data_IF_418079059825
#
_entry.id   IF_418079059825
#
_cell.length_a   1.000
_cell.length_b   1.000
_cell.length_c   1.000
_cell.angle_alpha   90.00
_cell.angle_beta   90.00
_cell.angle_gamma   90.00
#
_symmetry.space_group_name_H-M   'P 1'
#
loop_
_entity.id
_entity.type
_entity.pdbx_description
1 polymer ?
#
# COMPACT_ATOMS: atom_id res chain seq x y z
N UNK A 1 -20.34 -31.09 11.56
CA UNK A 1 -19.84 -31.11 9.61
C UNK A 1 -20.61 -29.70 9.93
N UNK A 2 -19.79 -28.56 10.05
CA UNK A 2 -20.48 -27.31 9.14
C UNK A 2 -19.97 -26.07 9.25
N UNK A 3 -19.21 -26.69 8.05
CA UNK A 3 -18.93 -25.47 7.07
C UNK A 3 -19.75 -24.70 6.18
N UNK A 4 -19.64 -23.73 5.70
CA UNK A 4 -20.47 -22.67 5.65
C UNK A 4 -21.67 -21.90 5.89
N UNK A 5 -21.29 -21.20 7.35
CA UNK A 5 -21.65 -20.15 7.22
C UNK A 5 -20.81 -19.03 7.05
N UNK A 6 -20.56 -18.78 5.76
CA UNK A 6 -20.22 -17.17 5.37
C UNK A 6 -20.89 -16.15 5.79
N UNK A 7 -21.26 -15.97 7.39
CA UNK A 7 -21.75 -14.59 7.53
C UNK A 7 -22.08 -13.79 6.93
N UNK A 8 -23.19 -13.34 6.68
CA UNK A 8 -23.40 -12.47 5.59
C UNK A 8 -22.76 -11.28 5.80
N UNK A 9 -22.64 -11.06 7.40
CA UNK A 9 -21.69 -10.06 8.03
C UNK A 9 -19.83 -10.00 7.75
N UNK A 10 -19.39 -11.49 7.87
CA UNK A 10 -18.30 -11.35 7.19
C UNK A 10 -17.84 -10.96 5.99
N UNK A 11 -18.68 -11.46 4.65
CA UNK A 11 -18.49 -10.82 3.47
C UNK A 11 -18.67 -9.58 3.38
N UNK A 12 -19.68 -8.60 3.73
CA UNK A 12 -20.10 -7.39 4.10
C UNK A 12 -18.99 -6.42 4.76
N UNK A 13 -18.64 -7.08 5.72
CA UNK A 13 -17.16 -6.60 6.10
C UNK A 13 -16.17 -6.45 5.45
N UNK A 14 -15.88 -7.21 4.76
CA UNK A 14 -14.75 -7.84 4.24
C UNK A 14 -14.27 -6.91 2.78
N UNK A 15 -15.69 -6.45 1.81
CA UNK A 15 -16.34 -5.43 1.07
C UNK A 15 -15.85 -4.35 0.96
N UNK A 16 -16.62 -3.97 2.55
CA UNK A 16 -16.59 -2.71 3.00
C UNK A 16 -14.98 -2.48 3.16
N UNK A 17 -13.94 -3.35 3.67
CA UNK A 17 -12.78 -2.75 4.23
C UNK A 17 -12.00 -3.09 3.05
N UNK A 18 -12.41 -3.67 2.00
CA UNK A 18 -11.15 -3.68 0.24
C UNK A 18 -11.52 -2.61 0.34
N UNK A 19 -12.80 -1.98 -0.02
CA UNK A 19 -13.11 -0.60 -0.61
C UNK A 19 -12.83 0.78 0.20
N UNK A 20 -12.61 0.19 1.83
CA UNK A 20 -11.68 1.26 2.77
C UNK A 20 -10.61 1.50 2.48
N UNK A 21 -9.62 0.37 2.27
CA UNK A 21 -8.42 0.04 2.00
C UNK A 21 -8.03 0.34 0.54
N UNK A 22 -9.08 0.57 -0.60
CA UNK A 22 -8.44 0.79 -1.80
C UNK A 22 -7.65 1.97 -2.17
N UNK A 23 -7.72 3.29 -1.59
CA UNK A 23 -6.94 4.57 -1.61
C UNK A 23 -5.34 3.59 -1.64
N UNK A 24 -5.10 3.24 -0.52
CA UNK A 24 -3.92 2.80 -0.14
C UNK A 24 -3.22 1.82 -1.23
N UNK A 25 -3.87 0.90 -1.68
CA UNK A 25 -3.42 0.49 -3.13
C UNK A 25 -3.08 0.93 -4.25
N UNK A 26 -4.03 1.65 -4.23
CA UNK A 26 -4.06 3.28 -5.40
C UNK A 26 -2.71 3.69 -4.84
N UNK A 27 -2.72 4.28 -4.13
CA UNK A 27 -1.42 5.26 -3.75
C UNK A 27 -0.16 4.15 -4.00
N UNK A 28 0.18 2.78 -3.23
CA UNK A 28 1.10 1.96 -3.67
C UNK A 28 1.59 1.89 -5.09
N UNK A 29 0.46 1.65 -5.75
CA UNK A 29 0.62 0.92 -6.63
C UNK A 29 1.15 2.14 -7.85
N UNK A 30 0.56 3.66 -8.10
CA UNK A 30 0.81 4.77 -8.49
C UNK A 30 2.47 5.38 -9.04
N UNK A 31 3.37 5.08 -7.68
CA UNK A 31 4.32 5.86 -8.14
C UNK A 31 4.79 5.08 -9.47
N UNK A 32 4.82 3.67 -9.58
CA UNK A 32 5.82 2.33 -10.47
C UNK A 32 5.57 3.04 -12.17
N UNK A 33 3.98 3.38 -12.31
CA UNK A 33 3.60 4.21 -13.29
C UNK A 33 3.74 5.60 -13.99
N UNK A 34 3.90 5.92 -12.71
CA UNK A 34 3.55 7.32 -12.84
C UNK A 34 5.19 8.09 -12.86
N UNK A 35 6.05 7.55 -12.04
CA UNK A 35 7.56 7.76 -12.48
C UNK A 35 8.13 7.35 -13.48
N UNK A 36 7.76 6.75 -14.30
CA UNK A 36 7.81 6.05 -15.40
C UNK A 36 7.04 6.79 -17.26
N UNK A 37 6.06 6.91 -16.57
CA UNK A 37 5.72 8.29 -17.62
C UNK A 37 6.23 9.86 -17.55
N UNK A 38 6.65 10.04 -16.30
CA UNK A 38 7.02 11.75 -16.12
C UNK A 38 8.36 11.21 -16.13
N UNK A 39 9.83 10.08 -16.53
CA UNK A 39 10.89 10.00 -16.80
C UNK A 39 12.07 10.86 -15.46
N UNK A 40 10.92 11.09 -15.11
CA UNK A 40 11.69 11.74 -13.68
C UNK A 40 11.99 11.12 -12.50
N UNK A 41 12.84 10.97 -11.84
CA UNK A 41 13.09 10.12 -10.37
C UNK A 41 14.28 10.55 -9.74
N UNK A 42 13.59 11.54 -8.68
CA UNK A 42 14.79 12.23 -7.84
C UNK A 42 14.52 11.74 -6.59
N UNK A 43 16.32 10.63 -6.00
CA UNK A 43 15.53 10.01 -4.89
C UNK A 43 15.35 10.91 -3.71
N UNK A 44 14.34 10.13 -2.54
CA UNK A 44 14.34 11.26 -1.35
C UNK A 44 15.21 11.11 -0.54
N UNK A 45 15.62 10.17 -0.34
CA UNK A 45 17.24 10.69 0.36
C UNK A 45 18.04 11.21 -0.05
N UNK A 46 18.57 11.52 -1.31
CA UNK A 46 19.27 12.38 -2.20
C UNK A 46 20.74 11.77 -2.30
N UNK A 47 20.60 10.53 -2.39
CA UNK A 47 21.85 9.39 -2.33
C UNK A 47 22.68 9.70 -0.85
N UNK A 48 21.65 10.32 -0.14
CA UNK A 48 22.42 9.58 1.50
C UNK A 48 22.70 8.14 1.93
N UNK A 49 23.70 7.98 2.66
CA UNK A 49 24.00 6.78 3.41
C UNK A 49 24.39 6.88 4.74
N UNK A 50 23.76 5.75 5.87
CA UNK A 50 24.00 5.81 6.60
C UNK A 50 25.60 5.05 7.14
N UNK A 51 26.34 5.14 8.50
CA UNK A 51 27.33 4.75 8.49
C UNK A 51 27.69 3.53 8.54
N UNK A 52 27.05 2.79 8.33
CA UNK A 52 26.72 1.04 7.91
C UNK A 52 27.07 1.46 6.44
N UNK A 53 27.57 2.47 6.12
CA UNK A 53 27.62 1.62 4.37
C UNK A 53 26.45 1.90 3.41
N UNK A 54 25.46 1.62 4.51
CA UNK A 54 24.19 1.52 3.19
C UNK A 54 22.96 2.73 2.56
N UNK A 55 22.48 3.12 1.69
CA UNK A 55 21.78 3.42 1.37
C UNK A 55 20.79 4.23 2.19
N UNK A 56 20.18 5.57 2.56
CA UNK A 56 19.13 5.91 4.15
C UNK A 56 17.50 4.77 3.35
N UNK A 57 17.43 4.57 1.74
CA UNK A 57 16.57 4.03 1.30
C UNK A 57 16.52 3.52 0.14
N UNK A 58 17.53 3.98 -0.94
CA UNK A 58 17.69 3.80 -1.83
C UNK A 58 17.09 4.87 -3.43
N UNK A 59 17.46 4.22 -4.72
CA UNK A 59 17.06 5.32 -5.45
C UNK A 59 15.42 4.87 -5.89
N UNK A 60 14.62 3.49 -5.65
CA UNK A 60 13.67 3.16 -5.75
C UNK A 60 12.66 4.10 -5.10
N UNK A 61 12.76 5.21 -4.27
CA UNK A 61 11.83 6.12 -3.66
C UNK A 61 11.91 6.74 -3.57
N UNK A 62 10.93 7.43 -4.70
CA UNK A 62 11.34 8.77 -5.41
C UNK A 62 10.02 10.43 -4.36
N UNK A 63 10.39 11.12 -4.91
CA UNK A 63 9.82 12.30 -4.72
C UNK A 63 8.35 12.79 -5.83
N UNK A 64 8.53 12.29 -6.96
CA UNK A 64 7.77 11.80 -7.68
C UNK A 64 6.81 11.04 -7.39
N UNK A 65 7.37 9.68 -7.14
CA UNK A 65 6.52 8.55 -6.82
C UNK A 65 5.40 9.21 -5.60
N UNK A 66 6.21 9.54 -4.39
CA UNK A 66 5.39 10.38 -2.87
C UNK A 66 4.47 11.09 -3.31
N UNK A 67 4.65 12.64 -4.21
CA UNK A 67 3.82 13.38 -4.52
C UNK A 67 2.14 12.96 -5.59
N UNK A 68 2.95 11.57 -6.42
CA UNK A 68 1.65 10.94 -7.12
C UNK A 68 1.29 10.20 -6.50
N UNK A 69 1.62 9.05 -6.08
CA UNK A 69 0.78 7.90 -5.09
C UNK A 69 -0.07 8.40 -4.23
N UNK A 70 0.29 9.61 -3.13
CA UNK A 70 -0.42 10.50 -2.48
C UNK A 70 -1.49 11.27 -3.03
N UNK A 71 -1.91 11.86 -3.75
CA UNK A 71 -2.03 12.71 -4.67
C UNK A 71 -3.22 11.83 -6.06
N UNK A 72 -3.00 10.71 -5.87
CA UNK A 72 -4.12 9.93 -7.08
C UNK A 72 -5.02 8.89 -5.73
N UNK A 73 -4.37 8.53 -4.38
CA UNK A 73 -4.79 7.63 -3.49
C UNK A 73 -5.89 8.60 -3.34
N UNK A 74 -5.69 9.90 -2.78
CA UNK A 74 -6.16 10.90 -2.33
C UNK A 74 -7.64 10.82 -3.40
N UNK A 75 -7.19 11.25 -4.57
CA UNK A 75 -8.33 11.92 -5.58
C UNK A 75 -9.29 10.80 -5.59
N UNK A 76 -8.48 9.03 -5.75
CA UNK A 76 -10.18 8.04 -5.84
C UNK A 76 -10.65 8.19 -4.43
N UNK A 77 -10.17 8.48 -3.50
CA UNK A 77 -10.63 8.17 -2.22
C UNK A 77 -11.70 9.22 -2.09
N UNK A 78 -11.36 10.38 -2.29
CA UNK A 78 -12.69 11.45 -2.35
C UNK A 78 -13.92 10.93 -3.37
N UNK A 79 -13.31 10.83 -4.36
CA UNK A 79 -14.07 10.02 -5.83
C UNK A 79 -15.01 9.05 -5.10
N UNK A 80 -14.41 7.74 -4.21
CA UNK A 80 -15.14 7.05 -3.11
C UNK A 80 -15.85 7.78 -2.14
N UNK A 81 -15.80 8.71 -1.49
CA UNK A 81 -16.20 9.45 -0.76
C UNK A 81 -17.64 9.94 -0.92
N UNK A 82 -17.58 10.44 -2.14
CA UNK A 82 -18.57 11.30 -3.11
C UNK A 82 -20.01 9.92 -3.21
N UNK A 83 -19.45 8.70 -4.06
CA UNK A 83 -19.93 7.71 -4.15
C UNK A 83 -20.41 6.89 -3.21
N UNK A 84 -20.12 6.79 -2.09
CA UNK A 84 -20.02 6.11 -0.67
C UNK A 84 -19.82 7.11 0.82
N UNK A 85 -20.95 7.58 1.10
CA UNK A 85 -20.25 8.79 2.33
C UNK A 85 -20.12 8.15 3.41
N UNK A 86 -20.61 7.16 3.94
CA UNK A 86 -20.39 6.07 5.03
C UNK A 86 -19.20 5.23 4.70
N UNK A 87 -18.34 5.11 3.55
CA UNK A 87 -17.02 5.14 3.86
C UNK A 87 -15.86 4.64 5.07
N UNK A 88 -15.66 6.67 4.52
CA UNK A 88 -14.90 7.32 5.06
C UNK A 88 -15.56 8.49 5.64
N UNK A 89 -15.36 8.68 7.24
CA UNK A 89 -15.77 9.71 8.06
C UNK A 89 -15.22 11.02 7.65
N UNK A 90 -14.27 11.30 7.36
CA UNK A 90 -13.61 12.61 6.86
C UNK A 90 -12.56 12.47 5.59
N UNK A 91 -12.00 13.97 5.36
CA UNK A 91 -11.08 14.01 3.68
C UNK A 91 -9.73 13.49 4.78
N UNK A 92 -9.80 14.17 5.82
CA UNK A 92 -8.20 13.71 6.54
C UNK A 92 -8.07 12.16 6.85
N UNK A 93 -8.76 11.14 6.90
CA UNK A 93 -8.93 9.88 6.96
C UNK A 93 -8.42 9.28 5.29
N UNK A 94 -9.11 9.71 4.84
CA UNK A 94 -8.53 9.20 3.07
C UNK A 94 -7.08 9.86 3.17
N UNK A 95 -6.31 11.29 3.56
CA UNK A 95 -4.87 11.64 3.30
C UNK A 95 -4.18 10.73 4.13
N UNK A 96 -4.61 10.10 5.21
CA UNK A 96 -3.89 9.01 6.10
C UNK A 96 -3.78 7.74 5.84
N UNK A 97 -4.89 7.59 5.31
CA UNK A 97 -4.68 5.97 4.38
C UNK A 97 -3.61 6.22 3.35
N UNK A 98 -3.52 6.97 2.19
CA UNK A 98 -3.36 7.11 1.35
C UNK A 98 -1.27 7.37 1.79
N UNK A 99 -1.57 8.42 2.94
CA UNK A 99 0.22 8.71 2.93
C UNK A 99 0.80 7.88 3.96
N UNK A 100 -0.02 6.61 4.85
CA UNK A 100 0.17 5.75 5.34
C UNK A 100 0.57 4.82 4.42
N UNK A 101 0.09 4.71 3.56
CA UNK A 101 0.47 3.79 2.40
C UNK A 101 1.61 3.70 2.26
N UNK A 102 2.18 4.61 1.63
CA UNK A 102 3.47 5.12 1.08
C UNK A 102 4.73 5.26 2.23
N UNK A 103 4.24 5.88 3.57
CA UNK A 103 4.85 5.49 4.69
C UNK A 103 5.90 4.14 5.25
N UNK A 104 4.69 3.61 4.87
CA UNK A 104 4.93 1.94 4.99
C UNK A 104 6.13 1.12 4.11
N UNK A 105 5.32 1.91 2.52
CA UNK A 105 6.53 1.69 1.62
C UNK A 105 7.74 1.98 1.75
N UNK A 106 7.85 3.13 2.35
CA UNK A 106 9.45 3.92 2.87
C UNK A 106 9.74 3.45 3.63
N UNK A 107 9.08 3.07 5.00
CA UNK A 107 9.70 2.36 5.85
C UNK A 107 10.51 0.78 5.53
N UNK A 108 9.51 0.00 4.80
CA UNK A 108 10.03 -1.12 4.10
C UNK A 108 11.12 -1.15 3.49
N UNK A 109 11.38 0.20 2.82
CA UNK A 109 12.57 0.33 1.99
C UNK A 109 13.97 0.40 3.00
N UNK A 110 13.71 1.25 4.23
CA UNK A 110 14.65 1.43 5.18
C UNK A 110 14.82 0.42 5.68
N UNK A 111 14.21 -0.18 6.14
CA UNK A 111 14.40 -1.78 6.93
C UNK A 111 15.20 -2.38 6.25
N UNK A 112 14.80 -2.47 4.65
CA UNK A 112 15.46 -3.64 3.67
C UNK A 112 16.88 -3.14 3.34
N UNK A 113 17.61 -1.70 3.39
CA UNK A 113 18.51 -1.01 3.63
C UNK A 113 19.02 -1.82 5.10
N UNK A 114 18.24 -1.90 5.90
CA UNK A 114 19.26 -1.86 7.73
C UNK A 114 19.66 -3.19 7.62
N UNK A 115 18.88 -4.56 6.67
CA UNK A 115 19.10 -5.75 7.01
C UNK A 115 20.09 -6.11 5.52
N UNK A 116 20.50 -4.90 4.76
CA UNK A 116 21.79 -5.32 3.83
C UNK A 116 21.02 -5.75 2.60
N UNK A 117 19.60 -6.15 2.39
CA UNK A 117 18.85 -6.12 0.82
C UNK A 117 19.30 -5.06 0.22
N UNK A 118 19.75 -5.60 -0.97
CA UNK A 118 20.03 -4.17 -2.02
C UNK A 118 18.59 -4.13 -2.61
N UNK A 119 18.82 -2.72 -2.80
CA UNK A 119 17.44 -2.27 -3.57
C UNK A 119 17.21 -3.29 -4.92
N UNK A 120 15.35 -3.24 -4.95
CA UNK A 120 15.01 -4.48 -5.97
C UNK A 120 14.63 -5.74 -5.69
N UNK A 121 15.54 -6.18 -4.59
CA UNK A 121 16.12 -7.43 -4.42
C UNK A 121 14.91 -7.76 -3.66
N UNK A 122 14.07 -9.26 -3.64
CA UNK A 122 12.66 -9.28 -2.70
C UNK A 122 12.88 -9.31 -0.99
N UNK A 123 11.83 -8.97 -0.46
CA UNK A 123 11.85 -8.98 0.74
C UNK A 123 10.01 -9.50 0.94
N UNK A 124 9.89 -11.22 0.83
CA UNK A 124 8.09 -10.95 1.05
C UNK A 124 7.94 -11.10 2.41
N UNK A 125 6.42 -10.71 2.62
CA UNK A 125 5.91 -10.02 3.70
C UNK A 125 5.96 -8.40 4.15
N UNK A 126 7.28 -7.65 4.42
CA UNK A 126 7.18 -6.77 4.07
C UNK A 126 6.93 -6.30 2.56
N UNK A 127 7.35 -6.24 1.49
CA UNK A 127 7.26 -5.55 0.42
C UNK A 127 5.20 -5.79 -0.28
N UNK A 128 4.89 -6.70 0.48
CA UNK A 128 3.41 -7.05 0.16
C UNK A 128 2.97 -6.53 1.19
N UNK A 129 3.05 -6.83 2.36
CA UNK A 129 1.75 -6.33 3.67
C UNK A 129 2.42 -4.83 4.06
N UNK A 130 3.43 -4.02 4.31
CA UNK A 130 4.48 -3.29 5.00
C UNK A 130 3.31 -2.28 4.95
N UNK A 131 2.91 -1.72 3.30
CA UNK A 131 1.96 -0.26 2.68
C UNK A 131 0.76 -0.24 3.87
N UNK A 132 0.12 -1.45 3.55
CA UNK A 132 -1.40 -1.37 3.98
C UNK A 132 -1.23 -1.81 5.67
N UNK A 133 -0.07 -2.39 6.29
CA UNK A 133 -0.10 -2.48 7.75
C UNK A 133 -0.02 -1.24 8.47
N UNK A 134 1.26 -0.29 8.07
CA UNK A 134 1.50 0.88 8.30
C UNK A 134 0.11 1.82 7.67
N UNK A 135 -0.59 1.72 6.75
CA UNK A 135 -1.46 2.66 6.49
C UNK A 135 -2.84 2.29 7.76
N UNK A 136 -3.44 1.02 7.68
CA UNK A 136 -4.11 0.78 8.78
C UNK A 136 -3.83 0.97 10.25
N UNK A 137 -2.46 1.07 10.75
CA UNK A 137 -1.89 1.48 11.79
C UNK A 137 -1.95 2.81 12.32
N UNK A 138 -1.65 4.02 11.02
CA UNK A 138 -1.87 5.31 11.28
C UNK A 138 -3.29 5.78 11.42
N UNK A 139 -4.49 4.43 10.82
CA UNK A 139 -5.44 4.48 11.22
C UNK A 139 -6.03 4.68 12.55
N UNK A 140 -5.94 3.30 12.86
CA UNK A 140 -5.92 2.97 14.20
C UNK A 140 -5.33 3.99 15.34
N UNK A 141 -4.25 4.74 15.20
CA UNK A 141 -3.90 5.43 16.28
C UNK A 141 -5.01 6.85 16.01
N UNK A 142 -4.95 6.96 15.01
CA UNK A 142 -5.74 8.44 14.76
C UNK A 142 -7.52 8.57 15.22
N UNK A 143 -7.76 7.52 14.80
CA UNK A 143 -9.57 7.16 14.19
C UNK A 143 -9.98 5.67 15.00
N UNK A 144 -9.24 5.37 15.45
CA UNK A 144 -9.52 3.94 15.55
C UNK A 144 -9.97 3.29 13.94
N UNK A 145 -9.34 1.72 14.03
CA UNK A 145 -10.47 0.85 12.54
C UNK A 145 -11.60 1.38 12.96
N UNK A 146 -12.47 0.91 11.80
CA UNK A 146 -13.88 1.16 11.62
C UNK A 146 -14.40 0.07 11.97
N UNK A 147 -16.08 -0.19 12.46
CA UNK A 147 -16.41 -1.29 12.93
C UNK A 147 -15.97 -2.79 12.21
N UNK A 148 -16.69 -2.24 11.06
CA UNK A 148 -15.97 -3.72 10.11
C UNK A 148 -15.20 -3.93 9.48
N UNK A 149 -14.19 -3.51 10.06
CA UNK A 149 -12.76 -3.97 10.01
C UNK A 149 -12.59 -4.61 11.75
N UNK A 150 -12.96 -5.69 11.63
CA UNK A 150 -13.17 -6.91 12.57
C UNK A 150 -11.49 -8.22 12.49
N UNK A 151 -11.05 -8.72 13.70
CA UNK A 151 -9.87 -9.59 13.47
C UNK A 151 -10.11 -10.27 11.94
N UNK A 152 -11.29 -11.21 11.54
CA UNK A 152 -11.86 -12.14 10.76
C UNK A 152 -11.72 -11.72 9.41
N UNK A 153 -12.20 -10.07 9.19
CA UNK A 153 -11.98 -9.40 8.09
C UNK A 153 -10.78 -8.77 7.68
N UNK A 154 -10.01 -8.51 8.88
CA UNK A 154 -8.48 -7.68 8.80
C UNK A 154 -7.52 -9.27 8.20
N UNK A 155 -7.85 -9.97 8.90
CA UNK A 155 -7.12 -11.53 7.99
C UNK A 155 -7.42 -11.78 6.74
N UNK A 156 -8.90 -11.70 6.23
CA UNK A 156 -9.07 -11.57 4.91
C UNK A 156 -8.17 -10.73 4.19
N UNK A 157 -8.32 -9.60 4.35
CA UNK A 157 -7.72 -8.11 3.81
C UNK A 157 -5.95 -8.66 3.47
N UNK A 158 -5.30 -8.71 4.61
CA UNK A 158 -3.87 -9.40 4.57
C UNK A 158 -3.98 -10.40 3.75
N UNK A 159 -4.60 -11.72 3.57
CA UNK A 159 -4.35 -12.43 2.62
C UNK A 159 -4.89 -12.02 1.51
N UNK A 160 -6.07 -11.79 0.79
CA UNK A 160 -6.16 -10.84 -0.68
C UNK A 160 -4.99 -10.16 -1.15
N UNK A 161 -4.27 -9.16 -0.13
CA UNK A 161 -3.38 -8.38 -0.37
C UNK A 161 -1.86 -9.45 -0.71
N UNK A 162 -1.76 -10.72 -0.21
CA UNK A 162 -0.60 -11.69 -0.18
C UNK A 162 -1.12 -12.21 -1.72
N UNK A 163 -2.45 -12.46 -2.46
CA UNK A 163 -2.77 -13.08 -3.12
C UNK A 163 -2.60 -11.67 -4.29
N UNK A 164 -2.98 -10.76 -4.20
CA UNK A 164 -2.62 -9.47 -5.14
C UNK A 164 -1.27 -9.30 -5.97
N UNK A 165 -0.62 -9.26 -4.42
CA UNK A 165 1.22 -9.31 -5.24
C UNK A 165 1.50 -10.25 -6.11
N UNK A 166 0.73 -11.88 -6.12
CA UNK A 166 0.92 -12.76 -7.07
C UNK A 166 0.53 -12.16 -8.54
N UNK A 167 -0.57 -11.65 -7.89
CA UNK A 167 -1.80 -11.54 -9.52
C UNK A 167 -1.02 -10.13 -10.19
N UNK A 168 -0.82 -9.05 -9.41
CA UNK A 168 -0.08 -8.00 -9.97
C UNK A 168 1.16 -8.27 -10.85
N UNK A 169 2.52 -8.68 -9.96
CA UNK A 169 3.62 -9.32 -10.79
C UNK A 169 3.50 -9.85 -12.10
N UNK A 170 2.05 -10.46 -11.87
CA UNK A 170 2.18 -11.68 -13.31
C UNK A 170 1.12 -10.88 -14.48
N UNK A 171 0.35 -9.63 -13.62
CA UNK A 171 -0.17 -8.84 -14.96
C UNK A 171 1.21 -7.89 -15.07
N UNK A 172 2.30 -7.29 -14.36
CA UNK A 172 3.30 -6.64 -15.21
C UNK A 172 3.97 -7.23 -15.64
N UNK A 173 4.42 -8.55 -15.67
CA UNK A 173 5.44 -8.99 -16.67
C UNK A 173 4.46 -9.29 -18.21
N UNK A 174 2.99 -9.46 -17.75
CA UNK A 174 2.41 -9.46 -18.80
C UNK A 174 2.16 -8.58 -19.96
N UNK A 175 2.56 -7.14 -19.27
CA UNK A 175 2.34 -5.96 -20.09
C UNK A 175 3.97 -5.46 -20.20
N UNK A 176 4.85 -6.16 -20.49
CA UNK A 176 5.94 -5.99 -20.42
C UNK A 176 6.18 -4.98 -19.30
N UNK A 177 5.94 -4.63 -18.38
CA UNK A 177 6.44 -3.76 -17.30
C UNK A 177 7.85 -4.34 -16.31
N UNK A 178 7.93 -5.80 -16.48
CA UNK A 178 9.01 -6.24 -15.21
C UNK A 178 9.10 -7.86 -16.29
N UNK A 179 10.37 -8.15 -16.50
CA UNK A 179 11.22 -9.09 -16.93
C UNK A 179 10.77 -10.55 -15.96
N UNK A 180 10.17 -10.41 -14.80
CA UNK A 180 9.71 -11.68 -14.29
C UNK A 180 8.84 -11.54 -13.25
N UNK A 181 7.45 -12.88 -13.31
CA UNK A 181 6.29 -12.59 -12.69
C UNK A 181 6.44 -13.01 -11.22
N UNK A 182 7.28 -13.38 -10.38
CA UNK A 182 8.01 -13.46 -8.90
C UNK A 182 8.37 -12.43 -8.44
#
# INVERSE_FOLDING_TARGET
MGLWVFDAGLLTGFLLGLGYVWPAYVSNATPVVAVKLLGKAHPLDLGATLPDGRRVLGDGKTVEGLVSGISTGFAVGVAMHTLLPFLFRDLLEILLISSGALAGDILGAFIKRRLGIKQGAPAPILDQLGFLAVSLLTIHLTYGLPSFITPSTLTLLLLFTLLMHVGTNTLAYLLGLKDTWY
#
